data_IF_231435381389
#
_entry.id   IF_231435381389
#
_cell.length_a   1.000
_cell.length_b   1.000
_cell.length_c   1.000
_cell.angle_alpha   90.00
_cell.angle_beta   90.00
_cell.angle_gamma   90.00
#
_symmetry.space_group_name_H-M   'P 1'
#
loop_
_entity.id
_entity.type
_entity.pdbx_description
1 polymer ?
#
# COMPACT_ATOMS: atom_id res chain seq x y z
N UNK A 1 -9.13 53.59 -31.74
CA UNK A 1 -8.94 52.33 -31.07
C UNK A 1 -10.25 51.72 -30.41
N UNK A 2 -11.30 51.65 -30.65
CA UNK A 2 -12.39 51.16 -30.15
C UNK A 2 -12.97 50.23 -30.60
N UNK A 3 -12.58 49.32 -31.73
CA UNK A 3 -13.12 48.42 -32.23
C UNK A 3 -12.96 46.99 -31.96
N UNK A 4 -11.86 47.18 -31.10
CA UNK A 4 -11.20 45.75 -30.48
C UNK A 4 -11.50 45.21 -29.11
N UNK A 5 -12.20 45.87 -28.39
CA UNK A 5 -13.06 45.73 -27.07
C UNK A 5 -14.32 44.66 -27.33
N UNK A 6 -15.39 45.21 -29.04
CA UNK A 6 -16.29 44.63 -28.99
C UNK A 6 -15.96 42.96 -29.40
N UNK A 7 -14.86 42.65 -29.85
CA UNK A 7 -14.33 41.50 -30.38
C UNK A 7 -14.09 40.60 -29.34
N UNK A 8 -13.68 40.98 -28.18
CA UNK A 8 -13.43 40.16 -26.93
C UNK A 8 -14.80 40.23 -25.99
N UNK A 9 -15.78 40.59 -25.64
CA UNK A 9 -17.49 39.95 -25.78
C UNK A 9 -17.67 38.76 -25.91
N UNK A 10 -17.75 38.41 -27.10
CA UNK A 10 -18.27 36.79 -27.38
C UNK A 10 -16.96 35.95 -26.88
N UNK A 11 -16.21 36.61 -27.02
CA UNK A 11 -15.01 34.87 -26.67
C UNK A 11 -15.24 34.60 -24.86
N UNK A 12 -15.20 36.24 -24.10
CA UNK A 12 -16.05 35.67 -22.73
C UNK A 12 -16.74 34.84 -22.69
N UNK A 13 -18.19 34.83 -23.53
CA UNK A 13 -19.62 33.74 -23.43
C UNK A 13 -19.05 32.73 -23.83
N UNK A 14 -18.07 32.49 -24.72
CA UNK A 14 -17.82 30.82 -25.14
C UNK A 14 -17.08 30.12 -24.17
N UNK A 15 -16.30 30.79 -23.34
CA UNK A 15 -15.61 30.42 -21.96
C UNK A 15 -17.01 30.09 -20.98
N UNK A 16 -17.58 30.18 -20.92
CA UNK A 16 -18.76 29.80 -19.41
C UNK A 16 -19.58 28.34 -20.11
N UNK A 17 -19.47 27.64 -20.87
CA UNK A 17 -20.48 26.74 -21.08
C UNK A 17 -20.43 26.05 -19.93
N UNK A 18 -20.72 25.75 -18.68
CA UNK A 18 -21.37 24.94 -17.86
C UNK A 18 -22.11 24.01 -18.35
N UNK A 19 -21.25 22.75 -18.70
CA UNK A 19 -21.76 21.47 -19.18
C UNK A 19 -22.63 21.15 -18.31
N UNK A 20 -24.22 21.99 -18.33
CA UNK A 20 -24.91 20.65 -17.59
C UNK A 20 -25.17 18.75 -18.06
N UNK A 21 -24.54 18.43 -16.27
CA UNK A 21 -24.25 16.72 -17.62
C UNK A 21 -25.61 16.66 -17.17
N UNK A 22 -25.82 15.32 -18.04
CA UNK A 22 -27.43 14.38 -18.51
C UNK A 22 -28.00 13.20 -17.02
N UNK A 23 -26.23 13.41 -16.82
CA UNK A 23 -26.64 12.23 -15.42
C UNK A 23 -25.63 12.94 -14.23
N UNK A 24 -25.71 12.93 -13.36
CA UNK A 24 -25.10 13.19 -11.95
C UNK A 24 -25.25 12.35 -10.89
N UNK A 25 -24.33 11.11 -10.73
CA UNK A 25 -23.66 10.31 -9.64
C UNK A 25 -23.15 10.96 -8.57
N UNK A 26 -23.31 11.13 -7.41
CA UNK A 26 -22.95 11.48 -5.95
C UNK A 26 -22.76 10.13 -4.92
N UNK A 27 -21.42 10.11 -4.76
CA UNK A 27 -21.08 9.08 -3.72
C UNK A 27 -21.81 9.97 -2.38
N UNK A 28 -21.64 9.57 -1.66
CA UNK A 28 -22.14 10.10 0.11
C UNK A 28 -21.24 9.68 0.68
N UNK A 29 -20.87 9.87 2.27
CA UNK A 29 -19.93 9.43 2.81
C UNK A 29 -20.36 8.21 3.31
N UNK A 30 -21.79 7.44 3.50
CA UNK A 30 -22.40 6.44 3.75
C UNK A 30 -21.98 5.59 2.47
N UNK A 31 -21.88 5.96 0.77
CA UNK A 31 -21.42 5.24 0.09
C UNK A 31 -19.62 4.99 0.32
N UNK A 32 -19.23 5.75 0.31
CA UNK A 32 -17.56 5.60 1.05
C UNK A 32 -17.40 4.79 1.91
N UNK A 33 -18.23 4.75 3.35
CA UNK A 33 -18.27 4.04 4.08
C UNK A 33 -18.18 2.35 3.94
N UNK A 34 -19.08 2.04 3.28
CA UNK A 34 -19.93 1.24 1.93
C UNK A 34 -18.36 0.15 1.56
N UNK A 35 -18.20 0.94 0.67
CA UNK A 35 -17.06 0.90 -0.18
C UNK A 35 -15.39 0.52 0.63
N UNK A 36 -15.13 1.25 1.45
CA UNK A 36 -14.49 0.97 2.43
C UNK A 36 -14.32 -0.51 3.50
N UNK A 37 -15.41 -0.69 3.80
CA UNK A 37 -15.85 -2.48 4.33
C UNK A 37 -15.88 -3.57 3.37
N UNK A 38 -15.79 -3.13 1.95
CA UNK A 38 -15.92 -4.04 0.93
C UNK A 38 -14.24 -3.99 0.82
N UNK A 39 -13.54 -3.06 0.82
CA UNK A 39 -11.89 -2.62 0.27
C UNK A 39 -11.21 -3.50 1.50
N UNK A 40 -11.64 -3.21 2.06
CA UNK A 40 -10.30 -3.82 3.22
C UNK A 40 -10.40 -5.59 3.33
N UNK A 41 -11.60 -6.01 3.26
CA UNK A 41 -11.78 -7.41 2.66
C UNK A 41 -11.00 -8.20 1.53
N UNK A 42 -11.34 -7.43 0.38
CA UNK A 42 -10.53 -7.59 -0.50
C UNK A 42 -8.68 -7.53 -0.60
N UNK A 43 -8.55 -6.56 -0.05
CA UNK A 43 -7.20 -6.56 0.67
C UNK A 43 -6.73 -7.45 1.29
N UNK A 44 -7.33 -7.88 2.68
CA UNK A 44 -6.75 -8.71 3.76
C UNK A 44 -6.76 -10.06 2.38
N UNK A 45 -7.40 -10.04 1.80
CA UNK A 45 -7.11 -10.86 0.72
C UNK A 45 -6.19 -11.14 -0.25
N UNK A 46 -5.80 -10.22 -0.72
CA UNK A 46 -4.62 -9.75 -1.77
C UNK A 46 -3.29 -9.94 -0.59
N UNK A 47 -3.23 -9.28 0.11
CA UNK A 47 -2.30 -9.14 0.64
C UNK A 47 -1.64 -10.69 1.07
N UNK A 48 -3.31 -11.38 1.90
CA UNK A 48 -2.46 -13.52 2.21
C UNK A 48 -2.11 -14.14 0.84
N UNK A 49 -2.58 -13.63 -0.30
CA UNK A 49 -1.82 -14.65 -1.56
C UNK A 49 -1.04 -14.12 -2.19
N UNK A 50 0.08 -12.70 -1.46
CA UNK A 50 1.04 -12.05 -1.96
C UNK A 50 2.46 -12.93 -2.19
N UNK A 51 3.31 -13.00 -3.06
CA UNK A 51 4.43 -13.44 -2.95
C UNK A 51 5.66 -12.43 -3.04
N UNK A 52 6.56 -13.21 -2.15
CA UNK A 52 8.12 -12.22 -1.98
C UNK A 52 8.97 -13.27 -2.58
N UNK A 53 10.01 -12.50 -3.47
CA UNK A 53 10.83 -13.07 -3.89
C UNK A 53 12.03 -13.79 -2.94
N UNK A 54 12.61 -14.39 -2.76
CA UNK A 54 13.69 -15.25 -2.52
C UNK A 54 14.72 -13.94 -2.29
N UNK A 55 15.10 -14.03 -1.29
CA UNK A 55 16.65 -12.99 -1.06
C UNK A 55 17.53 -13.46 -0.40
N UNK A 56 18.78 -13.73 -0.84
CA UNK A 56 20.00 -13.70 -0.80
C UNK A 56 21.48 -13.15 -0.84
N UNK A 57 22.16 -13.26 -0.33
CA UNK A 57 23.34 -12.50 0.27
C UNK A 57 24.73 -13.12 0.65
N UNK A 58 25.47 -12.28 1.11
CA UNK A 58 27.12 -12.92 1.36
C UNK A 58 27.44 -11.73 2.28
N UNK A 59 27.78 -12.19 3.39
CA UNK A 59 28.33 -11.64 4.48
C UNK A 59 29.33 -12.02 5.19
N UNK A 60 30.39 -11.00 5.55
CA UNK A 60 31.68 -11.45 5.91
C UNK A 60 31.90 -10.89 7.26
N UNK A 61 31.96 -12.13 8.10
CA UNK A 61 32.63 -11.85 9.90
C UNK A 61 33.81 -12.19 9.62
N UNK A 62 34.79 -11.02 9.68
CA UNK A 62 36.01 -11.22 10.06
C UNK A 62 36.81 -12.06 8.77
N UNK A 63 37.26 -13.29 8.84
CA UNK A 63 37.98 -14.06 7.97
C UNK A 63 37.07 -15.09 7.31
N UNK A 64 35.55 -15.50 8.01
CA UNK A 64 34.51 -16.28 7.73
C UNK A 64 33.64 -15.44 6.19
N UNK A 65 33.33 -16.20 5.49
CA UNK A 65 32.13 -15.56 4.75
C UNK A 65 31.06 -16.83 4.75
N UNK A 66 30.17 -15.82 5.05
CA UNK A 66 28.62 -16.42 5.35
C UNK A 66 27.86 -16.55 4.48
N UNK A 67 27.06 -17.13 3.73
CA UNK A 67 26.53 -17.23 2.40
C UNK A 67 24.78 -17.29 3.18
N UNK A 68 23.83 -16.60 3.31
CA UNK A 68 22.65 -16.72 3.22
C UNK A 68 21.37 -16.75 2.35
N UNK A 69 20.30 -17.21 2.25
CA UNK A 69 19.00 -17.03 1.32
C UNK A 69 18.06 -17.32 2.58
N UNK A 70 17.15 -16.19 2.52
CA UNK A 70 15.81 -16.46 2.94
C UNK A 70 14.54 -16.86 1.47
N UNK A 71 13.83 -17.35 1.75
CA UNK A 71 12.82 -17.67 1.12
C UNK A 71 11.34 -18.35 1.45
N UNK A 72 10.56 -18.58 0.89
CA UNK A 72 9.54 -19.24 1.20
C UNK A 72 9.07 -18.57 1.89
N UNK A 73 8.30 -17.28 1.82
CA UNK A 73 7.62 -16.38 2.38
C UNK A 73 6.46 -16.62 2.11
N UNK A 74 5.44 -16.34 3.56
CA UNK A 74 3.91 -16.96 3.19
C UNK A 74 3.60 -15.65 4.31
N UNK A 75 2.41 -15.13 4.01
CA UNK A 75 1.76 -14.09 4.89
C UNK A 75 0.75 -15.19 5.49
N UNK A 76 1.12 -15.41 6.87
CA UNK A 76 0.19 -16.77 7.58
C UNK A 76 -1.24 -15.49 7.64
N UNK A 77 -1.23 -14.60 8.56
CA UNK A 77 -2.42 -13.45 9.19
C UNK A 77 -2.32 -12.61 8.86
N UNK A 78 -2.97 -11.92 9.06
CA UNK A 78 -3.16 -10.31 8.60
C UNK A 78 -4.78 -9.58 9.28
N UNK A 79 -4.55 -8.85 10.07
CA UNK A 79 -5.86 -8.05 11.16
C UNK A 79 -5.29 -6.78 10.76
N UNK A 80 -6.50 -6.46 10.12
CA UNK A 80 -6.81 -4.56 9.75
C UNK A 80 -8.41 -3.79 10.81
N UNK A 81 -8.00 -3.81 12.00
CA UNK A 81 -9.06 -3.04 12.71
C UNK A 81 -9.65 -2.06 12.72
N UNK A 82 -8.80 -1.41 12.56
CA UNK A 82 -9.51 0.01 12.54
C UNK A 82 -9.04 0.65 11.41
N UNK A 83 -10.34 1.05 10.25
CA UNK A 83 -10.44 1.65 9.31
C UNK A 83 -10.78 3.08 9.23
N UNK A 84 -10.49 3.73 7.92
CA UNK A 84 -11.12 5.18 7.65
C UNK A 84 -11.05 5.38 6.53
N UNK A 85 -12.35 5.94 5.97
CA UNK A 85 -12.15 7.15 4.53
C UNK A 85 -12.95 8.11 4.76
N UNK A 86 -12.37 9.28 4.02
CA UNK A 86 -12.93 10.34 4.16
C UNK A 86 -12.74 11.31 2.86
N UNK A 87 -13.52 12.17 2.40
CA UNK A 87 -13.03 13.09 1.05
C UNK A 87 -12.67 14.06 1.62
N UNK A 88 -11.57 14.81 0.74
CA UNK A 88 -10.34 15.75 0.95
C UNK A 88 -11.53 16.73 0.04
N UNK A 89 -11.81 18.02 0.25
CA UNK A 89 -12.39 18.73 -0.72
C UNK A 89 -11.32 19.46 -1.78
N UNK A 90 -11.29 19.22 -3.00
CA UNK A 90 -11.00 19.51 -4.07
C UNK A 90 -9.52 18.42 -4.51
N UNK A 91 -9.72 17.48 -3.98
CA UNK A 91 -8.43 16.42 -3.96
C UNK A 91 -8.69 15.11 -4.38
N UNK A 92 -9.83 14.37 -3.72
CA UNK A 92 -10.01 13.19 -4.05
C UNK A 92 -10.65 12.61 -2.37
N UNK A 93 -10.12 11.73 -2.11
CA UNK A 93 -10.34 10.26 -1.08
C UNK A 93 -9.31 10.10 -0.26
N UNK A 94 -9.33 10.36 1.25
CA UNK A 94 -8.04 9.96 2.34
C UNK A 94 -8.43 8.63 2.34
N UNK A 95 -8.20 7.64 2.86
CA UNK A 95 -7.94 6.10 3.32
C UNK A 95 -6.79 5.97 4.71
N UNK A 96 -7.47 5.43 5.91
CA UNK A 96 -6.08 5.40 6.88
C UNK A 96 -6.79 3.88 7.28
N UNK A 97 -5.43 3.23 8.04
CA UNK A 97 -5.65 2.30 8.56
C UNK A 97 -4.58 2.12 9.92
N UNK A 98 -5.06 2.16 10.73
CA UNK A 98 -4.27 1.66 12.27
C UNK A 98 -4.40 0.27 12.83
N UNK A 99 -3.11 -0.05 14.26
CA UNK A 99 -3.46 -1.03 14.52
C UNK A 99 -3.76 -2.14 13.64
N UNK A 100 -3.04 -2.06 12.81
CA UNK A 100 -2.89 -3.24 12.13
C UNK A 100 -1.74 -4.47 11.77
N UNK A 101 -1.84 -5.76 11.70
CA UNK A 101 -0.83 -6.29 11.89
C UNK A 101 -0.50 -7.55 11.15
N UNK A 102 0.67 -8.72 11.17
CA UNK A 102 0.67 -9.33 10.17
C UNK A 102 1.77 -9.92 10.72
N UNK A 103 1.43 -11.46 10.46
CA UNK A 103 2.23 -12.73 10.58
C UNK A 103 2.89 -13.01 9.40
N UNK A 104 4.04 -13.69 9.47
CA UNK A 104 4.73 -14.08 8.04
C UNK A 104 5.76 -15.05 8.53
N UNK A 105 5.41 -16.39 7.85
CA UNK A 105 6.47 -16.95 8.05
C UNK A 105 7.69 -17.44 6.86
N UNK A 106 8.80 -17.40 6.99
CA UNK A 106 9.87 -18.37 5.86
C UNK A 106 10.94 -19.03 6.34
N UNK A 107 11.66 -19.36 5.58
CA UNK A 107 12.84 -19.95 6.01
C UNK A 107 14.17 -19.50 5.10
N UNK A 108 14.73 -20.05 5.94
CA UNK A 108 16.48 -19.32 6.22
C UNK A 108 17.23 -20.48 5.73
N UNK A 109 18.33 -20.55 5.28
CA UNK A 109 19.27 -21.06 4.67
C UNK A 109 20.79 -20.15 4.87
N UNK A 110 21.94 -20.85 5.78
CA UNK A 110 22.78 -20.34 6.19
C UNK A 110 24.15 -21.20 5.70
N UNK A 111 25.04 -20.45 4.80
CA UNK A 111 26.39 -21.63 4.55
C UNK A 111 27.52 -21.04 5.12
N UNK A 112 28.44 -21.41 5.87
CA UNK A 112 29.73 -21.22 6.18
C UNK A 112 30.50 -22.10 6.32
N UNK A 113 32.06 -21.42 5.25
CA UNK A 113 33.05 -22.63 5.24
C UNK A 113 32.36 -24.38 5.19
N UNK A 114 32.64 -24.66 6.46
CA UNK A 114 31.73 -26.58 6.31
C UNK A 114 30.62 -26.06 6.92
N UNK A 115 30.29 -25.43 7.78
CA UNK A 115 28.96 -25.00 8.90
C UNK A 115 27.70 -24.63 7.40
N UNK A 116 26.94 -25.79 7.60
CA UNK A 116 25.40 -25.24 6.80
C UNK A 116 24.69 -25.47 7.94
N UNK A 117 23.57 -24.56 7.81
CA UNK A 117 22.41 -24.71 8.66
C UNK A 117 20.81 -24.03 8.26
N UNK A 118 19.97 -24.22 8.49
CA UNK A 118 18.77 -23.76 7.78
C UNK A 118 17.31 -24.34 9.22
N UNK A 119 16.75 -23.29 8.78
CA UNK A 119 15.63 -23.42 9.96
C UNK A 119 14.04 -22.61 9.28
N UNK A 120 13.28 -22.53 9.75
CA UNK A 120 11.62 -21.38 9.57
C UNK A 120 12.30 -20.31 10.93
N UNK A 121 11.78 -19.07 10.40
CA UNK A 121 11.41 -18.28 11.16
C UNK A 121 10.17 -17.65 11.01
N UNK A 122 9.56 -16.83 11.95
CA UNK A 122 8.04 -16.06 11.82
C UNK A 122 8.42 -14.91 12.02
N UNK A 123 8.07 -13.80 11.45
CA UNK A 123 7.98 -12.64 11.71
C UNK A 123 6.46 -11.82 12.25
N UNK A 124 7.06 -10.80 13.20
CA UNK A 124 4.92 -10.78 13.63
C UNK A 124 5.86 -9.08 13.42
N UNK A 125 4.20 -8.57 12.64
CA UNK A 125 4.54 -7.09 12.35
C UNK A 125 3.29 -6.31 13.30
N UNK A 126 3.64 -5.40 14.24
CA UNK A 126 2.28 -5.04 14.94
C UNK A 126 2.31 -3.62 14.46
N UNK A 127 1.34 -2.52 15.14
CA UNK A 127 1.20 -1.40 15.41
C UNK A 127 1.40 -0.79 13.80
N UNK A 128 1.02 -1.70 12.26
CA UNK A 128 1.00 -0.86 11.33
C UNK A 128 -0.05 0.70 11.43
N UNK A 129 0.77 1.63 10.56
CA UNK A 129 -0.37 2.49 10.66
C UNK A 129 -0.12 2.65 8.99
N UNK A 130 -0.91 3.40 8.43
CA UNK A 130 -1.20 3.47 6.65
C UNK A 130 -2.21 4.74 6.40
N UNK A 131 -1.53 5.84 5.83
CA UNK A 131 -2.61 6.80 5.41
C UNK A 131 -2.10 6.76 3.71
N UNK A 132 -2.94 6.62 2.70
CA UNK A 132 -3.06 6.94 1.49
C UNK A 132 -4.16 7.92 1.25
N UNK A 133 -3.85 9.25 0.60
CA UNK A 133 -4.65 9.88 -0.40
C UNK A 133 -4.55 9.53 -2.09
N UNK A 134 -5.58 9.26 -2.44
CA UNK A 134 -6.14 9.37 -3.99
C UNK A 134 -6.75 10.18 -4.49
N UNK A 135 -5.59 11.14 -5.47
CA UNK A 135 -6.80 12.46 -5.82
C UNK A 135 -7.78 11.75 -6.82
N UNK A 136 -9.04 12.46 -6.83
CA UNK A 136 -10.09 11.89 -8.20
C UNK A 136 -9.98 13.47 -8.81
N UNK A 137 -9.54 12.79 -10.03
CA UNK A 137 -9.86 13.65 -11.04
C UNK A 137 -10.54 13.27 -12.66
N UNK A 138 -10.66 14.14 -13.42
CA UNK A 138 -10.94 14.03 -15.18
C UNK A 138 -9.69 13.45 -16.04
N UNK A 139 -9.93 12.43 -16.57
CA UNK A 139 -8.51 12.40 -17.86
C UNK A 139 -9.12 13.23 -18.90
N UNK A 140 -8.07 12.99 -19.73
CA UNK A 140 -7.84 13.89 -20.81
C UNK A 140 -9.19 13.80 -21.63
N UNK A 141 -9.55 12.13 -21.87
CA UNK A 141 -10.63 11.37 -22.15
C UNK A 141 -11.90 11.93 -21.89
N UNK A 142 -11.79 12.68 -20.76
CA UNK A 142 -13.28 12.55 -19.74
C UNK A 142 -13.76 11.79 -18.83
N UNK A 143 -12.85 10.65 -18.81
CA UNK A 143 -13.05 9.58 -17.76
C UNK A 143 -12.67 9.85 -16.36
N UNK A 144 -13.34 9.32 -15.04
CA UNK A 144 -13.08 9.23 -13.75
C UNK A 144 -11.20 9.18 -13.57
N UNK A 145 -10.58 9.21 -13.31
CA UNK A 145 -9.13 9.11 -13.31
C UNK A 145 -8.68 8.74 -11.76
N UNK A 146 -8.65 7.83 -11.24
CA UNK A 146 -8.26 7.64 -9.70
C UNK A 146 -6.66 7.59 -9.87
N UNK A 147 -5.64 8.33 -8.67
CA UNK A 147 -4.12 8.39 -8.94
C UNK A 147 -4.03 8.92 -7.57
N UNK A 148 -2.44 8.15 -7.48
CA UNK A 148 -1.92 8.03 -5.86
C UNK A 148 -1.06 9.73 -5.96
N UNK A 149 -1.73 9.95 -4.58
CA UNK A 149 -1.57 11.50 -4.39
C UNK A 149 -0.50 11.54 -2.99
N UNK A 150 -0.57 10.96 -2.13
CA UNK A 150 0.44 10.56 -1.04
C UNK A 150 0.50 9.12 -0.29
N UNK A 151 1.51 8.71 0.16
CA UNK A 151 1.43 7.38 0.70
C UNK A 151 2.06 7.49 1.92
N UNK A 152 1.53 7.61 3.32
CA UNK A 152 2.69 7.45 4.27
C UNK A 152 2.04 5.99 5.04
N UNK A 153 3.75 5.30 5.33
CA UNK A 153 3.31 3.93 6.29
C UNK A 153 4.12 4.36 6.93
N UNK A 154 3.83 3.90 8.94
CA UNK A 154 4.65 3.47 9.74
C UNK A 154 4.72 2.08 10.37
N UNK A 155 6.07 1.55 11.01
CA UNK A 155 5.46 0.43 11.69
C UNK A 155 6.07 0.48 12.99
N UNK A 156 5.12 0.19 14.00
CA UNK A 156 6.13 0.23 14.95
C UNK A 156 6.64 -0.88 16.09
N UNK A 157 6.22 -2.17 15.16
CA UNK A 157 7.45 -3.16 15.87
C UNK A 157 7.53 -4.51 14.65
N UNK A 158 8.48 -5.24 14.70
CA UNK A 158 8.98 -6.31 14.36
C UNK A 158 9.43 -7.07 14.59
N UNK A 159 8.77 -8.01 14.86
CA UNK A 159 9.48 -9.34 15.94
C UNK A 159 10.16 -10.81 15.35
N UNK A 160 11.21 -10.77 15.07
CA UNK A 160 11.69 -12.39 14.22
C UNK A 160 11.95 -13.42 15.50
N UNK A 161 11.16 -14.62 15.33
CA UNK A 161 11.25 -16.13 15.90
C UNK A 161 11.84 -16.83 15.11
N UNK A 162 13.18 -17.44 15.75
CA UNK A 162 13.70 -18.40 14.75
C UNK A 162 13.03 -19.52 15.53
N UNK A 163 12.45 -20.53 14.15
CA UNK A 163 11.11 -21.64 14.67
C UNK A 163 12.20 -23.03 15.06
N UNK A 164 12.28 -23.67 16.56
CA UNK A 164 13.04 -24.42 17.11
C UNK A 164 13.60 -25.65 15.98
N UNK A 165 14.88 -25.16 15.30
CA UNK A 165 15.29 -26.04 13.97
C UNK A 165 17.10 -25.91 14.43
N UNK A 166 17.91 -25.03 14.78
CA UNK A 166 19.25 -25.48 14.53
C UNK A 166 19.99 -26.08 15.80
N UNK A 167 21.01 -26.77 15.11
CA UNK A 167 21.45 -27.78 16.28
C UNK A 167 22.89 -26.78 16.60
N UNK A 168 23.21 -25.06 16.01
CA UNK A 168 24.30 -24.64 16.56
C UNK A 168 23.79 -23.45 16.61
N UNK A 169 23.01 -22.29 16.06
CA UNK A 169 22.79 -20.73 15.92
C UNK A 169 22.25 -20.88 17.90
N UNK A 170 23.49 -20.19 18.25
CA UNK A 170 23.32 -19.64 19.80
C UNK A 170 23.67 -18.11 19.74
#
# INVERSE_FOLDING_TARGET
>A
MQKMWYSLLPCLLFLQLEANPGLKVRITQRGLDYGRKIGIELLKQSVLKETFPSWSGQERFSIVKVNYTISRFKVDAVDIPETSASFIPGTGVSLSVAHASATISADWRVKAWLLKDQGGFTLSISELFMAIVFQVSRDSTGHLSVLLHSCQLSIGSVKVKLNEGSRYVC
#
